data_IF_938352441021
#
_entry.id   IF_938352441021
#
_cell.length_a   1.000
_cell.length_b   1.000
_cell.length_c   1.000
_cell.angle_alpha   90.00
_cell.angle_beta   90.00
_cell.angle_gamma   90.00
#
_symmetry.space_group_name_H-M   'P 1'
#
loop_
_entity.id
_entity.type
_entity.pdbx_description
1 polymer ?
#
# COMPACT_ATOMS: atom_id res chain seq x y z
N UNK A 1 1.88 -19.34 -1.36
CA UNK A 1 1.33 -17.84 -1.16
C UNK A 1 2.89 -17.18 -0.55
N UNK A 2 3.34 -16.08 -1.81
CA UNK A 2 4.28 -15.32 -1.41
C UNK A 2 3.30 -14.33 0.01
N UNK A 3 4.39 -13.96 0.71
CA UNK A 3 3.94 -12.73 2.04
C UNK A 3 5.12 -12.10 1.88
N UNK A 4 4.86 -10.98 1.94
CA UNK A 4 6.07 -9.58 2.09
C UNK A 4 5.73 -9.00 2.93
N UNK A 5 6.79 -9.03 4.10
CA UNK A 5 6.32 -7.89 4.99
C UNK A 5 7.71 -6.72 5.24
N UNK A 6 7.35 -5.61 5.73
CA UNK A 6 8.27 -4.75 5.29
C UNK A 6 7.69 -3.86 7.04
N UNK A 7 8.66 -3.82 8.21
CA UNK A 7 7.58 -3.41 9.35
C UNK A 7 6.57 -4.01 9.40
N UNK A 8 5.51 -2.80 9.87
CA UNK A 8 4.23 -3.43 10.36
C UNK A 8 3.36 -3.22 9.14
N UNK A 9 3.91 -3.33 7.59
CA UNK A 9 2.81 -3.60 6.68
C UNK A 9 3.32 -5.39 6.60
N UNK A 10 2.26 -5.63 6.02
CA UNK A 10 2.23 -7.05 5.77
C UNK A 10 1.60 -6.91 4.21
N UNK A 11 2.28 -7.66 2.91
CA UNK A 11 1.58 -7.72 1.53
C UNK A 11 1.38 -8.93 1.58
N UNK A 12 0.39 -9.87 1.48
CA UNK A 12 0.07 -11.00 1.64
C UNK A 12 -0.29 -10.83 -0.19
N UNK A 13 -0.05 -11.67 -0.71
CA UNK A 13 -0.54 -12.00 -2.22
C UNK A 13 -1.57 -13.08 -2.73
N UNK A 14 -2.92 -12.23 -3.21
CA UNK A 14 -3.98 -12.83 -3.48
C UNK A 14 -4.22 -13.33 -4.81
N UNK A 15 -5.38 -14.06 -5.09
CA UNK A 15 -5.58 -14.47 -6.47
C UNK A 15 -6.44 -13.63 -7.17
N UNK A 16 -7.35 -12.93 -6.61
CA UNK A 16 -8.65 -12.31 -7.10
C UNK A 16 -8.46 -10.23 -6.39
N UNK A 17 -8.70 -9.67 -6.89
CA UNK A 17 -9.21 -8.47 -6.36
C UNK A 17 -10.81 -8.78 -6.05
N UNK A 18 -11.24 -7.70 -4.60
CA UNK A 18 -13.02 -7.67 -4.20
C UNK A 18 -13.30 -6.75 -5.71
N UNK A 19 -14.56 -7.35 -5.67
CA UNK A 19 -15.18 -6.24 -7.13
C UNK A 19 -15.73 -4.72 -6.31
N UNK A 20 -15.44 -4.22 -5.39
CA UNK A 20 -15.73 -2.97 -4.77
C UNK A 20 -14.42 -1.93 -4.18
N UNK A 21 -13.59 -2.09 -5.51
CA UNK A 21 -12.13 -1.32 -4.98
C UNK A 21 -12.08 0.37 -5.63
N UNK A 22 -11.81 1.39 -5.21
CA UNK A 22 -11.37 2.60 -5.35
C UNK A 22 -10.06 2.35 -5.78
N UNK A 23 -9.76 3.47 -6.89
CA UNK A 23 -8.25 3.41 -6.79
C UNK A 23 -7.68 4.74 -5.73
N UNK A 24 -6.67 4.07 -5.14
CA UNK A 24 -6.35 5.44 -4.02
C UNK A 24 -5.18 6.17 -5.42
N UNK A 25 -5.16 7.77 -5.19
CA UNK A 25 -4.62 8.40 -6.18
C UNK A 25 -3.02 8.17 -6.05
N UNK A 26 -2.59 7.63 -4.23
CA UNK A 26 -1.93 7.37 -4.02
C UNK A 26 -0.55 6.38 -3.83
N UNK A 27 0.31 6.57 -4.11
CA UNK A 27 0.70 4.93 -3.91
C UNK A 27 2.00 4.62 -2.49
N UNK A 28 0.46 5.48 -1.47
CA UNK A 28 1.68 5.08 0.12
C UNK A 28 0.68 4.04 0.56
N UNK A 29 1.38 2.43 0.84
CA UNK A 29 -0.03 1.56 1.80
C UNK A 29 0.37 1.93 3.09
N UNK A 30 1.32 2.28 3.87
CA UNK A 30 0.88 2.89 5.18
C UNK A 30 1.83 4.12 5.62
N UNK A 31 1.43 4.94 6.53
CA UNK A 31 2.51 5.92 7.13
C UNK A 31 3.33 4.66 8.04
N UNK A 32 4.29 5.02 8.21
CA UNK A 32 5.30 4.54 9.33
C UNK A 32 5.37 4.65 10.04
N UNK A 33 5.84 4.49 11.76
CA UNK A 33 5.97 4.75 12.92
C UNK A 33 6.06 5.93 13.29
N UNK A 34 7.17 6.74 12.47
CA UNK A 34 7.38 8.16 12.43
C UNK A 34 6.57 8.85 11.40
N UNK A 35 6.55 9.87 11.84
CA UNK A 35 5.57 10.91 11.27
C UNK A 35 6.37 11.63 10.35
N UNK A 36 5.87 11.14 8.85
CA UNK A 36 6.58 11.14 7.64
C UNK A 36 7.45 10.49 7.05
N UNK A 37 7.39 9.46 7.51
CA UNK A 37 7.84 8.21 6.94
C UNK A 37 6.82 7.69 6.47
N UNK A 38 6.76 6.80 4.96
CA UNK A 38 6.07 6.08 4.61
C UNK A 38 6.33 4.94 3.46
N UNK A 39 5.82 4.06 3.68
CA UNK A 39 5.86 2.76 2.96
C UNK A 39 5.27 2.85 1.45
N UNK A 40 6.09 3.27 0.59
CA UNK A 40 5.72 4.03 -0.77
C UNK A 40 5.89 3.09 -1.81
N UNK A 41 5.75 3.22 -2.80
CA UNK A 41 6.13 2.43 -4.44
C UNK A 41 6.75 3.71 -4.92
N UNK A 42 7.51 3.70 -5.99
CA UNK A 42 8.24 4.97 -6.58
C UNK A 42 7.43 5.34 -8.13
N UNK A 43 7.03 3.77 -8.13
CA UNK A 43 6.45 3.66 -9.63
C UNK A 43 5.45 3.49 -9.81
N UNK A 44 4.50 4.59 -9.86
CA UNK A 44 2.67 4.64 -10.14
C UNK A 44 2.29 3.91 -11.76
N UNK A 45 3.08 3.15 -12.45
CA UNK A 45 2.75 3.46 -13.84
C UNK A 45 2.56 1.83 -13.64
N UNK A 46 4.01 1.16 -12.76
CA UNK A 46 4.01 0.04 -12.82
C UNK A 46 2.94 -0.68 -11.60
N UNK A 47 2.63 0.38 -10.43
CA UNK A 47 2.00 -0.41 -9.01
C UNK A 47 0.29 0.19 -9.46
N UNK A 48 -0.71 -0.18 -9.20
CA UNK A 48 -1.73 0.42 -8.65
C UNK A 48 -2.60 0.31 -7.35
N UNK A 49 -2.58 0.87 -6.39
CA UNK A 49 -3.34 1.02 -4.67
C UNK A 49 -4.70 0.96 -5.10
N UNK A 50 -5.34 0.31 -4.35
CA UNK A 50 -7.06 0.29 -4.29
C UNK A 50 -7.41 0.05 -2.93
N UNK A 51 -8.79 0.58 -2.33
CA UNK A 51 -9.17 1.18 -1.27
C UNK A 51 -10.72 0.33 -1.18
N UNK A 52 -10.58 -0.79 -0.59
CA UNK A 52 -11.71 -1.54 -0.26
C UNK A 52 -12.69 -0.72 0.85
N UNK A 53 -14.26 -0.05 0.40
CA UNK A 53 -14.96 0.11 1.30
C UNK A 53 -14.70 0.04 3.11
N UNK A 54 -13.97 -1.42 2.99
CA UNK A 54 -14.00 -1.95 4.51
C UNK A 54 -12.84 -1.31 4.40
N UNK A 55 -12.06 -0.06 4.67
CA UNK A 55 -11.01 0.41 4.57
C UNK A 55 -9.60 -0.12 4.47
N UNK A 56 -9.35 -1.31 3.86
CA UNK A 56 -8.84 -2.94 3.14
C UNK A 56 -8.34 -2.00 2.15
N UNK A 57 -6.58 -1.86 2.20
CA UNK A 57 -6.03 -1.48 1.06
C UNK A 57 -5.53 -2.82 0.84
N UNK A 58 -5.74 -2.58 -1.00
CA UNK A 58 -5.05 -3.92 -2.40
C UNK A 58 -3.91 -3.11 -3.20
N UNK A 59 -3.40 -4.03 -3.29
CA UNK A 59 -2.10 -4.05 -4.49
C UNK A 59 -2.63 -4.67 -5.81
N UNK A 60 -2.19 -3.97 -7.07
CA UNK A 60 -1.71 -4.39 -8.08
C UNK A 60 -0.35 -4.25 -8.74
N UNK A 61 0.16 -5.36 -8.70
CA UNK A 61 1.66 -4.69 -9.32
C UNK A 61 1.94 -5.69 -10.70
N UNK A 62 2.09 -4.59 -11.61
CA UNK A 62 2.08 -5.07 -12.81
C UNK A 62 3.32 -5.46 -13.39
N UNK A 63 4.59 -5.02 -13.15
CA UNK A 63 6.09 -5.05 -12.83
C UNK A 63 6.54 -5.30 -11.75
N UNK A 64 7.57 -5.96 -11.39
CA UNK A 64 8.64 -5.97 -10.20
C UNK A 64 8.83 -4.39 -9.60
N UNK A 65 8.37 -3.84 -8.37
CA UNK A 65 8.19 -2.66 -8.11
C UNK A 65 8.84 -2.76 -6.86
N UNK A 66 9.81 -1.88 -6.46
CA UNK A 66 10.82 -1.33 -4.95
C UNK A 66 9.65 -1.10 -4.38
N UNK A 67 9.34 -1.45 -3.13
CA UNK A 67 8.74 -0.74 -2.34
C UNK A 67 9.76 -0.47 -0.81
N UNK A 68 10.15 1.11 -1.00
CA UNK A 68 10.73 1.39 -0.04
C UNK A 68 10.05 2.06 1.07
N UNK A 69 10.85 2.26 1.65
CA UNK A 69 10.54 3.09 3.35
C UNK A 69 11.78 4.18 4.04
N UNK A 70 12.27 4.88 4.49
CA UNK A 70 12.92 5.63 4.83
C UNK A 70 13.79 4.82 5.99
N UNK A 71 13.59 4.09 6.97
CA UNK A 71 13.77 3.54 7.99
C UNK A 71 14.37 1.97 7.71
N UNK A 72 13.68 1.31 6.48
CA UNK A 72 13.99 -0.42 6.09
C UNK A 72 14.48 -0.13 4.73
N UNK A 73 14.86 -1.30 4.54
CA UNK A 73 15.73 -1.80 3.31
C UNK A 73 14.45 -2.18 2.20
N UNK A 74 15.05 -1.35 0.81
CA UNK A 74 13.91 -1.59 -0.17
C UNK A 74 13.43 -3.11 -0.28
N UNK A 75 11.96 -3.51 -0.75
CA UNK A 75 11.62 -4.60 -0.70
C UNK A 75 11.26 -4.95 -2.14
N UNK A 76 11.78 -5.92 -3.06
CA UNK A 76 11.02 -5.94 -4.18
C UNK A 76 9.88 -6.75 -4.11
N UNK A 77 9.08 -6.18 -4.47
CA UNK A 77 7.42 -7.26 -5.04
C UNK A 77 7.33 -7.41 -6.39
N UNK A 78 7.11 -8.71 -6.61
CA UNK A 78 7.41 -9.33 -7.65
C UNK A 78 5.53 -8.97 -8.37
N UNK A 79 5.40 -8.42 -9.61
CA UNK A 79 4.33 -8.66 -10.41
C UNK A 79 2.61 -9.47 -10.23
N UNK A 80 1.89 -9.04 -9.64
CA UNK A 80 0.61 -10.03 -9.03
C UNK A 80 -0.19 -9.16 -8.26
N UNK A 81 -1.32 -9.85 -7.52
CA UNK A 81 -2.42 -9.04 -6.88
C UNK A 81 -2.33 -9.42 -4.94
N UNK A 82 -2.37 -8.31 -4.53
CA UNK A 82 -1.60 -8.29 -3.12
C UNK A 82 -2.79 -8.02 -1.90
N UNK A 83 -3.25 -8.28 -1.09
CA UNK A 83 -3.61 -7.78 0.07
C UNK A 83 -2.99 -6.80 1.40
N UNK A 84 -3.03 -5.89 1.07
CA UNK A 84 -2.14 -5.19 2.42
C UNK A 84 -2.52 -4.92 3.95
N UNK A 85 -2.49 -5.61 4.60
CA UNK A 85 -2.28 -5.57 6.11
C UNK A 85 -1.43 -5.04 7.13
N UNK A 86 -2.41 -3.94 7.90
CA UNK A 86 -1.02 -3.42 8.43
C UNK A 86 -1.12 -3.73 10.02
N UNK A 87 -0.64 -4.13 10.58
CA UNK A 87 -0.03 -4.77 11.96
C UNK A 87 -0.80 -3.11 13.07
N UNK A 88 -0.83 -2.52 12.89
CA UNK A 88 -1.30 -1.47 13.96
C UNK A 88 -2.00 -0.51 13.05
N UNK A 89 -3.32 -0.91 12.98
CA UNK A 89 -4.84 -0.02 12.59
C UNK A 89 -5.17 1.42 12.90
N UNK A 90 -4.20 2.07 11.95
CA UNK A 90 -4.10 3.49 12.11
C UNK A 90 -5.17 3.78 10.81
N UNK A 91 -6.86 4.10 11.47
CA UNK A 91 -7.76 4.34 11.11
C UNK A 91 -7.20 5.72 10.39
N UNK A 92 -6.64 5.52 9.33
CA UNK A 92 -6.48 6.84 8.24
C UNK A 92 -8.55 7.10 7.71
N UNK A 93 -9.46 7.30 8.47
CA UNK A 93 -10.76 7.36 8.15
C UNK A 93 -10.35 8.71 7.16
N UNK A 94 -11.45 8.52 5.99
CA UNK A 94 -10.73 9.27 4.80
C UNK A 94 -10.98 11.02 4.53
N UNK A 95 -11.17 11.44 6.09
CA UNK A 95 -10.55 12.68 6.63
C UNK A 95 -9.38 14.19 6.71
N UNK A 96 -8.47 12.84 6.16
CA UNK A 96 -6.78 13.41 6.06
C UNK A 96 -6.52 13.59 4.61
N UNK A 97 -7.67 13.36 3.54
CA UNK A 97 -6.86 13.36 2.11
C UNK A 97 -7.84 14.35 1.58
N UNK A 98 -7.73 15.50 2.38
CA UNK A 98 -8.40 16.88 1.72
C UNK A 98 -7.96 18.31 2.63
N UNK A 99 -6.60 18.17 2.77
CA UNK A 99 -6.07 19.58 2.77
C UNK A 99 -4.20 19.13 2.55
N UNK A 100 -4.24 18.72 1.40
CA UNK A 100 -2.69 19.50 0.73
C UNK A 100 -3.30 20.32 -0.61
N UNK A 101 -4.20 21.55 -0.79
CA UNK A 101 -3.88 22.20 -2.21
C UNK A 101 -4.81 23.71 -1.48
N UNK A 102 -3.23 24.69 -0.53
CA UNK A 102 -3.53 26.01 -0.71
C UNK A 102 -4.10 26.67 -1.57
#
# INVERSE_FOLDING_TARGET
MNIFRHGDVDIKQIEKLPTKLKKSGDLILAFGEVTGHSHRFTDRSQVEVFLAADGMKYLKVLSPSPLIHEEHKEIKILPGLYEVKIEREWDYSEEEMKKVVD
#
